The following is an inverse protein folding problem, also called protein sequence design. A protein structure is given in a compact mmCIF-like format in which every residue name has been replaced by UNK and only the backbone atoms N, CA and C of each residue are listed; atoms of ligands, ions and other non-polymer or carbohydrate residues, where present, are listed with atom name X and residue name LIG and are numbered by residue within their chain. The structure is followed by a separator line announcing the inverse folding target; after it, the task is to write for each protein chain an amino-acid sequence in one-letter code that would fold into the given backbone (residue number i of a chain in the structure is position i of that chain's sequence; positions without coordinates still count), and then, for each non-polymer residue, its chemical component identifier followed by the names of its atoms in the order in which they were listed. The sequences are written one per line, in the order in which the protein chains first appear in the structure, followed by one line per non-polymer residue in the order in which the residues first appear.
data_IF_252018201097
#
_entry.id   IF_252018201097
#
_cell.length_a   1.000
_cell.length_b   1.000
_cell.length_c   1.000
_cell.angle_alpha   90.00
_cell.angle_beta   90.00
_cell.angle_gamma   90.00
#
_symmetry.space_group_name_H-M   'P 1'
#
loop_
_entity.id
_entity.type
_entity.pdbx_description
1 polymer ?
#
# COMPACT_ATOMS: atom_id res chain seq x y z
N UNK A 1 55.17 -18.40 -18.92
CA UNK A 1 54.47 -17.18 -18.69
C UNK A 1 52.85 -17.18 -19.07
N UNK A 2 52.41 -18.60 -19.74
CA UNK A 2 51.07 -18.42 -20.05
C UNK A 2 49.89 -18.94 -19.16
N UNK A 3 50.50 -19.30 -17.82
CA UNK A 3 49.48 -20.00 -16.65
C UNK A 3 49.11 -18.65 -15.94
N UNK A 4 50.31 -17.66 -15.61
CA UNK A 4 49.78 -16.16 -15.32
C UNK A 4 48.53 -15.29 -16.20
N UNK A 5 48.63 -15.17 -16.86
CA UNK A 5 47.54 -14.62 -17.79
C UNK A 5 46.58 -15.23 -17.84
N UNK A 6 46.12 -16.38 -17.52
CA UNK A 6 44.86 -17.34 -17.49
C UNK A 6 44.37 -16.88 -15.87
N UNK A 7 45.61 -16.99 -14.82
CA UNK A 7 45.24 -16.18 -13.63
C UNK A 7 44.54 -14.82 -13.34
N UNK A 8 45.08 -14.14 -14.18
CA UNK A 8 44.46 -12.72 -13.34
C UNK A 8 43.39 -12.79 -14.69
N UNK A 9 42.75 -13.38 -15.88
CA UNK A 9 41.86 -13.36 -16.51
C UNK A 9 40.58 -14.03 -16.07
N UNK A 10 40.88 -14.90 -14.96
CA UNK A 10 39.73 -15.64 -14.10
C UNK A 10 39.61 -14.58 -12.66
N UNK A 11 40.69 -13.72 -12.42
CA UNK A 11 40.34 -13.11 -11.28
C UNK A 11 39.77 -12.00 -11.46
N UNK A 12 40.25 -11.34 -12.53
CA UNK A 12 39.39 -10.14 -12.88
C UNK A 12 37.88 -10.13 -13.58
N UNK A 13 37.87 -11.80 -14.25
CA UNK A 13 36.01 -12.23 -14.05
C UNK A 13 35.63 -12.25 -12.67
N UNK A 14 36.23 -12.71 -11.61
CA UNK A 14 35.55 -13.21 -10.43
C UNK A 14 35.35 -12.02 -10.09
N UNK A 15 35.99 -10.74 -10.09
CA UNK A 15 36.29 -9.21 -9.10
C UNK A 15 35.12 -9.12 -10.07
N UNK A 16 34.95 -9.00 -11.31
CA UNK A 16 33.45 -7.98 -12.46
C UNK A 16 32.27 -8.90 -11.50
N UNK A 17 32.13 -10.13 -11.44
CA UNK A 17 31.18 -11.40 -11.27
C UNK A 17 30.75 -10.53 -9.75
N UNK A 18 31.76 -10.32 -8.64
CA UNK A 18 31.39 -9.69 -7.22
C UNK A 18 30.69 -8.34 -7.50
N UNK A 19 31.56 -7.38 -8.34
CA UNK A 19 31.67 -6.14 -8.54
C UNK A 19 29.71 -5.91 -8.63
N UNK A 20 29.54 -6.75 -10.33
CA UNK A 20 28.01 -7.14 -10.64
C UNK A 20 27.08 -7.31 -9.58
N UNK A 21 27.05 -8.01 -9.04
CA UNK A 21 26.64 -8.72 -8.09
C UNK A 21 26.14 -7.96 -6.99
N UNK A 22 27.46 -7.16 -6.41
CA UNK A 22 27.25 -5.78 -5.56
C UNK A 22 26.30 -5.02 -6.05
N UNK A 23 26.35 -4.09 -7.66
CA UNK A 23 25.66 -3.38 -8.10
C UNK A 23 24.18 -3.64 -8.18
N UNK A 24 23.89 -4.86 -8.67
CA UNK A 24 22.88 -5.45 -8.71
C UNK A 24 21.73 -5.47 -6.95
N UNK A 25 22.61 -5.58 -5.94
CA UNK A 25 22.43 -5.86 -4.71
C UNK A 25 21.71 -4.38 -4.34
N UNK A 26 22.81 -3.63 -4.96
CA UNK A 26 22.15 -1.87 -4.59
C UNK A 26 21.29 -1.55 -5.38
N UNK A 27 21.06 -1.91 -6.91
CA UNK A 27 19.87 -1.53 -8.25
C UNK A 27 18.64 -1.96 -7.42
N UNK A 28 18.54 -3.69 -6.70
CA UNK A 28 17.33 -4.09 -6.02
C UNK A 28 16.64 -3.78 -4.68
N UNK A 29 18.04 -2.99 -4.11
CA UNK A 29 17.51 -2.52 -2.49
C UNK A 29 17.08 -0.57 -3.00
N UNK A 30 17.12 -0.26 -3.98
CA UNK A 30 16.81 0.90 -4.31
C UNK A 30 15.66 1.17 -5.02
N UNK A 31 15.43 0.03 -6.12
CA UNK A 31 14.62 -0.41 -6.82
C UNK A 31 13.14 -0.80 -5.89
N UNK A 32 13.56 -1.09 -4.43
CA UNK A 32 12.61 -1.72 -3.65
C UNK A 32 11.49 -1.09 -3.71
N UNK A 33 11.56 0.31 -3.29
CA UNK A 33 11.00 1.87 -3.19
C UNK A 33 9.47 1.74 -4.10
N UNK A 34 10.30 1.36 -5.94
CA UNK A 34 9.14 1.40 -6.76
C UNK A 34 8.52 -0.13 -7.10
N UNK A 35 9.57 -1.50 -6.69
CA UNK A 35 8.63 -2.44 -6.82
C UNK A 35 8.21 -2.97 -6.00
N UNK A 36 7.29 -2.66 -5.11
CA UNK A 36 6.73 -3.07 -3.93
C UNK A 36 5.52 -2.35 -4.39
N UNK A 37 5.14 -1.38 -5.16
CA UNK A 37 4.31 -0.50 -4.98
C UNK A 37 3.43 -1.05 -6.12
N UNK A 38 4.60 -1.10 -7.32
CA UNK A 38 4.44 -2.07 -8.77
C UNK A 38 3.39 -3.53 -8.62
N UNK A 39 4.11 -4.87 -7.67
CA UNK A 39 3.71 -5.87 -7.62
C UNK A 39 2.48 -5.63 -6.74
N UNK A 40 2.12 -4.59 -5.58
CA UNK A 40 0.52 -4.47 -5.09
C UNK A 40 0.25 -4.08 -6.34
N UNK A 41 0.26 -2.82 -6.91
CA UNK A 41 -0.59 -2.69 -8.17
C UNK A 41 -0.95 -3.75 -9.17
N UNK A 42 -0.33 -4.75 -9.60
CA UNK A 42 -0.40 -6.09 -9.89
C UNK A 42 -1.41 -6.59 -9.53
N UNK A 43 -1.47 -7.01 -8.15
CA UNK A 43 -2.49 -7.87 -6.99
C UNK A 43 -3.89 -6.80 -7.88
N UNK A 44 -3.71 -5.72 -7.25
CA UNK A 44 -4.71 -5.02 -6.77
C UNK A 44 -5.42 -4.82 -8.08
N UNK A 45 -4.57 -4.82 -9.43
CA UNK A 45 -5.16 -4.67 -10.87
C UNK A 45 -6.14 -6.20 -11.17
N UNK A 46 -5.59 -7.52 -10.76
CA UNK A 46 -6.39 -8.94 -10.92
C UNK A 46 -7.68 -8.79 -10.16
N UNK A 47 -7.42 -8.05 -8.69
CA UNK A 47 -8.99 -7.91 -8.28
C UNK A 47 -9.58 -7.15 -8.36
N UNK A 48 -9.38 -5.77 -8.89
CA UNK A 48 -9.88 -5.30 -9.73
C UNK A 48 -10.45 -5.71 -10.88
N UNK A 49 -10.19 -6.54 -11.93
CA UNK A 49 -10.77 -6.42 -13.06
C UNK A 49 -11.92 -7.38 -12.78
N UNK A 50 -12.22 -8.20 -12.00
CA UNK A 50 -14.13 -8.65 -11.92
C UNK A 50 -15.03 -7.26 -11.72
N UNK A 51 -14.17 -6.28 -11.13
CA UNK A 51 -15.15 -5.15 -10.97
C UNK A 51 -15.22 -4.19 -12.14
N UNK A 52 -14.26 -4.21 -13.14
CA UNK A 52 -14.25 -3.30 -13.74
C UNK A 52 -15.18 -4.04 -15.04
N UNK A 53 -14.76 -5.48 -15.25
CA UNK A 53 -15.79 -6.04 -15.97
C UNK A 53 -17.31 -5.87 -16.20
N UNK A 54 -17.97 -6.45 -14.85
CA UNK A 54 -19.19 -5.25 -14.20
C UNK A 54 -19.36 -4.41 -14.93
N UNK A 55 -18.68 -3.36 -14.17
CA UNK A 55 -18.88 -1.65 -15.05
C UNK A 55 -18.32 -1.31 -15.90
N UNK A 56 -18.21 -2.33 -17.23
CA UNK A 56 -18.08 -2.51 -19.05
C UNK A 56 -19.22 -2.64 -19.13
N UNK A 57 -19.75 -4.03 -18.51
CA UNK A 57 -21.06 -4.66 -18.80
C UNK A 57 -22.38 -3.48 -18.64
N UNK A 58 -22.11 -2.37 -17.73
CA UNK A 58 -22.95 -1.61 -17.80
C UNK A 58 -22.36 -0.28 -19.45
N UNK A 59 -22.29 -0.83 -19.82
CA UNK A 59 -21.68 -0.25 -21.29
C UNK A 59 -20.60 1.23 -21.04
N UNK A 60 -20.10 1.34 -19.66
CA UNK A 60 -18.87 2.22 -19.74
C UNK A 60 -17.68 2.10 -20.99
N UNK A 61 -16.92 2.50 -21.51
CA UNK A 61 -15.67 2.05 -21.92
C UNK A 61 -14.72 1.88 -20.63
N UNK A 62 -13.76 0.94 -21.26
CA UNK A 62 -13.31 0.01 -19.99
C UNK A 62 -12.10 1.86 -19.24
N UNK A 63 -11.87 2.78 -20.21
CA UNK A 63 -10.54 4.06 -19.61
C UNK A 63 -11.92 5.25 -18.56
N UNK A 64 -12.99 4.95 -19.45
CA UNK A 64 -13.85 5.88 -18.02
C UNK A 64 -14.19 5.03 -17.05
N UNK A 65 -14.17 3.91 -17.02
CA UNK A 65 -14.37 3.00 -15.53
C UNK A 65 -13.01 3.25 -14.92
N UNK A 66 -11.64 3.22 -15.22
CA UNK A 66 -10.89 3.16 -14.51
C UNK A 66 -10.74 4.43 -14.02
N UNK A 67 -11.02 5.31 -15.06
CA UNK A 67 -11.12 7.50 -14.55
C UNK A 67 -11.62 6.91 -13.25
N UNK A 68 -13.17 6.60 -13.31
CA UNK A 68 -14.34 7.09 -12.32
C UNK A 68 -13.98 6.39 -11.30
N UNK A 69 -13.09 5.04 -10.90
CA UNK A 69 -13.04 4.46 -9.78
C UNK A 69 -11.74 5.43 -9.08
N UNK A 70 -10.91 5.63 -9.85
CA UNK A 70 -9.66 6.40 -9.32
C UNK A 70 -10.10 7.70 -8.71
N UNK A 71 -11.24 7.97 -9.06
CA UNK A 71 -11.97 9.79 -8.90
C UNK A 71 -12.48 9.60 -7.48
N UNK A 72 -13.11 8.37 -7.61
CA UNK A 72 -14.25 7.97 -6.56
C UNK A 72 -13.05 7.79 -5.22
N UNK A 73 -12.09 7.00 -5.35
CA UNK A 73 -11.21 6.40 -4.52
C UNK A 73 -10.36 7.67 -3.70
N UNK A 74 -9.92 8.69 -4.86
CA UNK A 74 -9.00 10.14 -4.36
C UNK A 74 -9.91 10.75 -3.86
N UNK A 75 -11.46 11.46 -4.09
CA UNK A 75 -11.98 11.86 -3.69
C UNK A 75 -12.46 11.11 -2.18
N UNK A 76 -12.23 9.76 -2.22
CA UNK A 76 -13.17 9.53 -0.76
C UNK A 76 -11.85 9.86 0.35
N UNK A 77 -10.72 9.46 0.01
CA UNK A 77 -9.47 9.50 0.48
C UNK A 77 -9.28 11.08 0.97
N UNK A 78 -9.61 12.09 0.13
CA UNK A 78 -9.47 13.92 0.25
C UNK A 78 -10.44 14.14 1.40
N UNK A 79 -12.09 13.21 1.06
CA UNK A 79 -12.65 13.77 2.22
C UNK A 79 -12.38 13.29 3.66
N UNK A 80 -11.83 12.22 3.57
CA UNK A 80 -10.90 11.33 5.08
C UNK A 80 -10.09 12.23 5.18
N UNK A 81 -9.04 12.51 4.39
CA UNK A 81 -7.63 13.64 5.01
C UNK A 81 -7.95 15.02 5.20
N UNK A 82 -9.18 15.42 5.13
CA UNK A 82 -10.13 16.75 5.34
C UNK A 82 -10.29 16.62 6.58
N UNK A 83 -11.21 15.57 7.04
CA UNK A 83 -11.88 15.24 8.25
C UNK A 83 -10.99 15.27 9.19
N UNK A 84 -9.60 14.53 8.35
CA UNK A 84 -8.54 14.08 9.72
C UNK A 84 -7.77 15.37 10.13
N UNK A 85 -7.30 15.78 9.07
CA UNK A 85 -6.90 17.58 9.11
C UNK A 85 -7.45 18.33 9.83
N UNK A 86 -8.89 18.59 9.62
CA UNK A 86 -9.46 19.44 10.71
C UNK A 86 -9.88 19.23 11.96
N UNK A 87 -9.92 18.02 11.92
CA UNK A 87 -10.04 17.50 13.18
C UNK A 87 -8.55 17.62 14.26
N UNK A 88 -7.46 16.71 14.02
CA UNK A 88 -6.26 17.13 14.51
C UNK A 88 -5.88 18.12 14.95
N UNK A 89 -5.77 19.16 13.78
CA UNK A 89 -5.82 20.96 14.20
C UNK A 89 -6.42 21.24 15.42
N UNK A 90 -7.80 21.08 15.23
CA UNK A 90 -8.96 21.59 16.72
C UNK A 90 -8.13 21.01 17.70
N UNK A 91 -8.17 19.68 17.71
CA UNK A 91 -7.26 19.25 18.96
C UNK A 91 -6.44 19.34 19.41
N UNK A 92 -5.00 20.19 18.18
CA UNK A 92 -4.33 20.28 18.32
C UNK A 92 -4.34 21.65 19.39
N UNK A 93 -5.23 22.57 19.11
CA UNK A 93 -5.33 24.02 19.58
C UNK A 93 -6.12 23.83 20.85
N UNK A 94 -6.96 22.74 21.03
CA UNK A 94 -7.83 22.51 22.11
C UNK A 94 -7.06 21.66 22.70
N UNK A 95 -5.93 21.53 23.04
CA UNK A 95 -5.05 20.60 24.01
C UNK A 95 -4.93 21.35 25.33
N UNK A 96 -4.60 22.14 25.21
CA UNK A 96 -4.20 23.13 26.58
C UNK A 96 -5.18 23.03 27.40
N UNK A 97 -6.20 23.84 26.52
CA UNK A 97 -7.67 23.64 27.51
C UNK A 97 -8.46 22.64 28.24
N UNK A 98 -8.25 21.56 27.16
CA UNK A 98 -8.54 19.94 27.96
C UNK A 98 -7.64 20.16 29.03
N UNK A 99 -6.10 20.10 29.26
CA UNK A 99 -5.16 19.51 30.29
C UNK A 99 -6.05 21.01 31.53
N UNK A 100 -5.92 21.92 31.16
CA UNK A 100 -6.41 23.22 32.05
C UNK A 100 -7.59 22.16 33.01
N UNK A 101 -8.70 21.56 32.28
CA UNK A 101 -10.05 21.13 32.59
C UNK A 101 -9.89 20.02 33.56
N UNK A 102 -8.87 19.16 33.04
CA UNK A 102 -8.24 17.64 33.53
C UNK A 102 -7.43 18.43 34.99
N UNK A 103 -6.83 19.32 34.96
CA UNK A 103 -6.65 20.10 36.44
C UNK A 103 -6.90 19.97 36.98
N UNK A 104 -8.11 21.28 36.52
CA UNK A 104 -8.93 21.83 37.35
C UNK A 104 -10.11 21.36 38.43
N UNK A 105 -10.93 19.61 37.62
CA UNK A 105 -11.42 18.73 38.06
C UNK A 105 -10.53 17.97 38.82
N UNK A 106 -9.64 17.57 39.07
CA UNK A 106 -8.73 16.15 39.68
C UNK A 106 -8.27 17.52 40.79
N UNK A 107 -7.98 18.88 41.56
CA UNK A 107 -7.92 19.59 41.79
C UNK A 107 -9.24 19.80 42.66
N UNK A 108 -10.48 19.83 42.25
CA UNK A 108 -11.49 19.81 43.49
C UNK A 108 -11.96 18.49 43.78
N UNK A 109 -11.40 17.30 43.00
CA UNK A 109 -11.55 16.20 43.77
C UNK A 109 -10.91 16.11 44.43
N UNK A 110 -9.52 16.41 44.62
CA UNK A 110 -8.42 16.12 45.91
C UNK A 110 -8.96 17.18 47.15
N UNK A 111 -9.55 18.53 46.81
CA UNK A 111 -9.81 19.40 48.18
C UNK A 111 -11.05 18.47 48.48
N UNK A 112 -11.74 17.50 47.85
CA UNK A 112 -12.83 17.38 48.41
C UNK A 112 -12.45 16.02 49.18
N UNK A 113 -11.29 15.27 48.85
CA UNK A 113 -10.48 14.14 49.82
C UNK A 113 -9.46 14.54 51.14
N UNK A 114 -9.43 15.96 51.05
CA UNK A 114 -8.64 16.56 52.25
C UNK A 114 -9.46 15.99 53.46
N UNK A 115 -10.66 15.58 53.17
CA UNK A 115 -11.48 15.13 54.61
C UNK A 115 -11.15 13.78 55.10
N UNK A 116 -10.64 13.00 54.08
CA UNK A 116 -9.79 11.73 54.42
C UNK A 116 -8.54 11.79 54.76
N UNK A 117 -7.93 10.05 55.36
CA UNK A 117 -6.34 10.72 55.14
C UNK A 117 -6.16 9.53 54.11
N UNK A 118 -6.29 9.67 53.16
CA UNK A 118 -5.81 9.19 51.90
C UNK A 118 -4.77 10.57 51.24
N UNK A 119 -3.84 10.89 51.74
CA UNK A 119 -2.64 11.50 50.79
C UNK A 119 -2.70 11.35 49.44
N UNK A 120 -3.23 11.10 48.75
CA UNK A 120 -3.43 10.76 47.20
C UNK A 120 -2.32 12.31 46.46
N UNK A 121 -1.02 11.88 46.38
CA UNK A 121 -0.37 12.47 45.72
C UNK A 121 -0.60 12.54 44.36
N UNK A 122 -1.71 13.42 44.18
CA UNK A 122 -2.50 13.67 42.84
C UNK A 122 -1.92 14.79 41.68
N UNK A 123 -0.45 15.30 42.10
CA UNK A 123 0.62 16.12 41.26
C UNK A 123 1.00 15.35 40.64
N UNK A 124 1.72 14.67 40.77
CA UNK A 124 2.63 13.86 39.65
C UNK A 124 1.75 13.04 39.16
N UNK A 125 0.60 13.00 38.60
CA UNK A 125 -0.16 12.00 37.44
C UNK A 125 -0.79 13.30 36.44
N UNK A 126 -0.65 14.58 37.05
CA UNK A 126 -1.21 15.78 36.34
C UNK A 126 -0.06 16.66 35.47
N UNK A 127 1.11 16.59 36.44
CA UNK A 127 2.20 17.10 36.08
C UNK A 127 2.99 16.35 34.98
N UNK A 128 2.98 15.15 34.62
CA UNK A 128 3.57 14.33 33.65
C UNK A 128 2.54 13.87 32.25
N UNK A 129 0.90 14.67 32.37
CA UNK A 129 0.64 15.11 30.67
C UNK A 129 1.16 15.53 30.08
N UNK A 130 2.48 15.43 29.56
CA UNK A 130 3.35 16.28 28.24
C UNK A 130 2.37 16.47 27.18
N UNK A 131 1.79 17.52 26.76
CA UNK A 131 0.96 18.04 25.53
C UNK A 131 1.89 18.01 23.99
N UNK A 132 3.22 18.26 24.82
CA UNK A 132 4.20 17.95 23.43
C UNK A 132 4.32 16.15 22.70
N UNK A 133 3.54 15.39 23.58
CA UNK A 133 3.96 13.97 23.56
C UNK A 133 2.73 13.89 23.01
N UNK A 134 1.51 14.33 23.12
CA UNK A 134 0.31 13.66 22.58
C UNK A 134 -0.03 14.59 21.03
N UNK A 135 0.62 15.76 20.79
CA UNK A 135 0.93 16.66 19.99
C UNK A 135 1.72 16.09 18.78
N UNK A 136 2.71 15.54 19.67
CA UNK A 136 3.98 14.57 18.65
C UNK A 136 3.43 13.47 17.75
N UNK A 137 2.28 12.63 18.80
CA UNK A 137 1.66 11.50 18.07
C UNK A 137 0.51 11.48 17.51
N UNK A 138 -0.28 12.80 17.27
CA UNK A 138 -0.93 13.18 16.61
C UNK A 138 -0.52 13.92 15.00
N UNK A 139 0.75 14.32 14.88
CA UNK A 139 1.13 14.58 13.91
C UNK A 139 1.80 13.58 13.43
N UNK A 140 2.16 12.63 14.13
CA UNK A 140 2.84 11.40 13.60
C UNK A 140 1.57 10.89 12.75
N UNK A 141 0.72 10.54 13.25
CA UNK A 141 -0.62 9.76 12.89
C UNK A 141 -1.07 10.66 11.63
N UNK A 142 -1.05 12.03 11.57
CA UNK A 142 -1.55 12.59 10.19
C UNK A 142 -0.11 12.92 9.07
N UNK A 143 1.41 12.65 9.73
CA UNK A 143 2.11 12.53 8.71
C UNK A 143 2.06 11.22 7.86
N UNK A 144 1.83 9.87 8.66
CA UNK A 144 1.87 8.55 8.79
C UNK A 144 0.34 8.42 7.55
N UNK A 145 -0.70 9.11 7.96
CA UNK A 145 -1.54 9.20 6.85
C UNK A 145 -1.40 9.70 5.51
N UNK A 146 -0.63 11.23 5.63
CA UNK A 146 -0.47 11.97 4.38
C UNK A 146 0.81 10.84 3.74
N UNK A 147 1.80 10.05 4.49
CA UNK A 147 2.77 8.98 3.77
C UNK A 147 1.98 7.75 3.31
N UNK A 148 0.74 7.83 3.48
CA UNK A 148 0.24 6.28 2.57
C UNK A 148 -0.19 6.43 2.06
N UNK A 149 -1.43 8.03 1.96
CA UNK A 149 -1.89 8.20 0.74
C UNK A 149 -0.87 8.57 -0.31
N UNK A 150 0.55 8.83 -0.28
CA UNK A 150 1.19 9.22 -0.86
C UNK A 150 1.48 8.26 -1.74
N UNK A 151 2.07 7.15 -0.98
CA UNK A 151 2.17 5.47 -1.57
C UNK A 151 1.46 4.75 -2.23
N UNK A 152 -0.05 5.34 -1.83
CA UNK A 152 -1.25 4.52 -2.62
C UNK A 152 -0.91 5.86 -4.24
N UNK A 153 -0.88 6.75 -4.47
CA UNK A 153 -1.24 7.69 -5.37
C UNK A 153 0.01 6.71 -6.50
N UNK A 154 1.37 6.19 -5.89
CA UNK A 154 2.35 5.54 -7.24
C UNK A 154 1.51 4.26 -7.16
N UNK A 155 0.49 3.05 -6.41
CA UNK A 155 0.16 1.93 -6.33
C UNK A 155 -1.26 2.33 -7.87
N UNK A 156 -1.75 3.75 -7.41
CA UNK A 156 -2.77 3.93 -8.37
C UNK A 156 -2.22 4.12 -10.10
N UNK A 157 -1.16 5.17 -10.11
CA UNK A 157 -0.22 5.22 -11.18
C UNK A 157 -0.19 4.11 -11.94
N UNK A 158 0.41 2.87 -11.03
CA UNK A 158 0.82 1.78 -11.75
C UNK A 158 -0.66 1.25 -12.11
N UNK A 159 -1.54 0.90 -11.62
CA UNK A 159 -2.75 0.31 -11.63
C UNK A 159 -3.56 0.48 -13.08
N UNK A 160 -3.37 1.96 -13.03
CA UNK A 160 -3.83 2.46 -14.46
C UNK A 160 -2.40 2.35 -15.41
N UNK A 161 -1.63 2.54 -15.50
CA UNK A 161 -0.83 2.18 -16.41
C UNK A 161 -0.65 0.41 -16.81
N UNK A 162 -0.61 -0.30 -15.95
CA UNK A 162 -1.06 -1.21 -16.21
C UNK A 162 -2.59 -1.95 -16.87
N UNK A 163 -3.90 -1.85 -16.50
CA UNK A 163 -5.13 -1.88 -17.08
C UNK A 163 -4.71 -1.12 -18.23
N UNK A 164 -4.33 0.24 -18.26
CA UNK A 164 -4.31 0.58 -19.86
C UNK A 164 -3.90 0.54 -20.48
N UNK A 165 -2.09 -0.71 -20.79
CA UNK A 165 -1.16 -1.44 -20.67
C UNK A 165 -1.85 -2.55 -21.62
N UNK A 166 -2.58 -3.28 -20.78
CA UNK A 166 -3.13 -4.58 -21.25
C UNK A 166 -3.65 -4.89 -22.04
N UNK A 167 -4.70 -3.65 -22.74
CA UNK A 167 -4.90 -4.29 -24.65
C UNK A 167 -4.29 -3.84 -25.21
N UNK A 168 -3.25 -2.90 -25.02
CA UNK A 168 -1.98 -2.41 -26.30
C UNK A 168 -1.14 -3.52 -25.98
N UNK A 169 -0.70 -3.76 -24.74
CA UNK A 169 0.19 -5.10 -24.89
C UNK A 169 -0.05 -6.41 -25.56
N UNK A 170 -1.36 -6.89 -25.62
CA UNK A 170 -1.83 -8.14 -25.79
C UNK A 170 -1.40 -8.22 -27.31
N UNK A 171 -2.09 -6.96 -27.79
CA UNK A 171 -1.73 -6.81 -29.34
C UNK A 171 -0.77 -6.47 -30.41
N UNK A 172 0.17 -5.62 -29.25
CA UNK A 172 1.66 -5.60 -29.23
C UNK A 172 2.95 -7.00 -29.69
N UNK A 173 2.50 -7.94 -28.53
CA UNK A 173 2.91 -9.12 -28.61
C UNK A 173 2.32 -9.90 -29.15
N UNK A 174 0.93 -10.14 -29.66
CA UNK A 174 0.53 -10.88 -30.64
C UNK A 174 1.01 -10.05 -32.13
N UNK A 175 1.36 -9.06 -32.60
CA UNK A 175 1.61 -8.66 -33.70
C UNK A 175 3.34 -8.79 -33.93
N UNK A 176 3.97 -8.99 -32.94
CA UNK A 176 5.13 -8.85 -32.26
C UNK A 176 6.04 -10.23 -32.73
N UNK A 177 5.18 -10.96 -32.63
CA UNK A 177 5.48 -12.58 -32.56
C UNK A 177 4.37 -13.79 -33.24
N UNK A 178 4.96 -14.05 -34.42
CA UNK A 178 4.79 -14.71 -35.83
C UNK A 178 3.40 -15.34 -35.08
N UNK A 179 2.25 -15.69 -36.04
CA UNK A 179 1.22 -16.03 -36.34
C UNK A 179 1.09 -17.59 -36.05
N UNK A 180 2.32 -18.27 -36.28
CA UNK A 180 2.12 -19.39 -36.19
C UNK A 180 2.59 -20.53 -35.21
N UNK A 181 2.33 -19.88 -33.93
CA UNK A 181 2.62 -20.62 -32.34
C UNK A 181 1.24 -20.53 -31.37
N UNK A 182 0.37 -19.00 -31.61
CA UNK A 182 -0.43 -18.64 -30.80
C UNK A 182 -2.15 -19.41 -30.51
N UNK A 183 -2.07 -20.46 -31.68
CA UNK A 183 -3.04 -21.38 -31.58
C UNK A 183 -2.94 -22.22 -30.67
N UNK A 184 -1.54 -23.13 -30.54
CA UNK A 184 -1.50 -23.93 -29.58
C UNK A 184 -1.48 -23.50 -27.69
N UNK A 185 -0.97 -22.12 -27.61
CA UNK A 185 -0.82 -22.03 -25.80
C UNK A 185 -2.40 -20.97 -25.98
N UNK A 186 -2.99 -20.74 -26.89
CA UNK A 186 -4.77 -20.66 -26.45
C UNK A 186 -5.43 -22.17 -25.79
N UNK A 187 -5.01 -22.68 -26.44
CA UNK A 187 -5.81 -24.56 -26.60
C UNK A 187 -5.23 -24.82 -24.99
N UNK A 188 -4.21 -24.97 -24.58
CA UNK A 188 -3.52 -25.16 -23.44
C UNK A 188 -4.12 -24.35 -22.26
N UNK A 189 -4.16 -23.24 -22.21
CA UNK A 189 -4.95 -21.73 -21.30
C UNK A 189 -6.51 -22.35 -20.92
N UNK A 190 -7.24 -22.81 -22.26
CA UNK A 190 -8.43 -22.94 -22.29
C UNK A 190 -9.10 -24.20 -21.41
N UNK A 191 -8.17 -25.26 -21.41
CA UNK A 191 -8.29 -26.87 -21.18
C UNK A 191 -7.98 -26.54 -19.81
N UNK A 192 -6.82 -25.94 -19.18
CA UNK A 192 -6.70 -25.33 -17.88
C UNK A 192 -7.84 -25.07 -17.10
N UNK A 193 -8.26 -23.95 -17.52
CA UNK A 193 -9.25 -23.08 -16.93
C UNK A 193 -10.61 -23.93 -16.82
N UNK A 194 -10.58 -24.62 -17.51
CA UNK A 194 -12.41 -25.54 -17.62
C UNK A 194 -12.06 -26.66 -16.23
N UNK A 195 -10.76 -27.31 -16.21
CA UNK A 195 -10.58 -28.56 -15.30
C UNK A 195 -10.69 -27.54 -13.86
N UNK A 196 -10.33 -26.66 -13.57
CA UNK A 196 -9.84 -25.64 -12.28
C UNK A 196 -11.48 -25.27 -11.98
N UNK A 197 -12.16 -24.97 -12.83
CA UNK A 197 -13.39 -24.74 -12.55
C UNK A 197 -14.53 -25.55 -12.01
N UNK A 198 -14.20 -26.74 -12.60
CA UNK A 198 -15.06 -28.12 -12.45
C UNK A 198 -14.70 -28.33 -11.40
N UNK A 199 -13.37 -28.46 -11.16
CA UNK A 199 -12.94 -28.92 -9.87
C UNK A 199 -12.80 -28.12 -8.38
N UNK A 200 -13.29 -27.15 -8.51
CA UNK A 200 -13.60 -26.06 -7.83
C UNK A 200 -14.96 -26.29 -7.43
N UNK A 201 -15.85 -26.16 -8.15
CA UNK A 201 -17.40 -26.47 -8.41
C UNK A 201 -17.72 -27.61 -7.45
N UNK A 202 -16.70 -28.45 -7.75
CA UNK A 202 -17.70 -30.29 -7.03
C UNK A 202 -16.98 -29.90 -5.58
N UNK A 203 -16.09 -29.47 -5.48
CA UNK A 203 -15.34 -29.06 -3.85
C UNK A 203 -16.24 -28.34 -3.32
N UNK A 204 -16.70 -26.90 -3.99
CA UNK A 204 -17.28 -26.31 -3.33
C UNK A 204 -18.97 -26.68 -2.87
N UNK A 205 -19.67 -27.55 -3.79
CA UNK A 205 -20.64 -28.63 -3.39
C UNK A 205 -20.76 -29.34 -2.81
N UNK A 206 -19.67 -29.75 -2.43
CA UNK A 206 -19.57 -30.86 -1.12
C UNK A 206 -18.98 -30.12 0.22
N UNK A 207 -18.00 -29.08 0.12
CA UNK A 207 -18.10 -28.33 1.37
C UNK A 207 -19.21 -28.10 1.80
N UNK A 208 -20.62 -27.70 1.18
CA UNK A 208 -21.51 -27.20 1.52
C UNK A 208 -22.99 -28.68 2.36
N UNK A 209 -22.76 -29.81 1.85
CA UNK A 209 -23.62 -30.79 2.55
C UNK A 209 -22.41 -31.40 3.64
#
# INVERSE_FOLDING_TARGET
MAEVKVAESRLTRICLLILTLFVLGICFKLARSVLIPFFLSLFISYAISPLLDWLVELKVPKSLAITLIVIITFGLLYLIGLILYSSGKHFVVSLPAYSQKMTDLITEISRGLEHLPFKIDVPTIVGQINVERITNILLGTLGSFFSFVGNLILVFVFVIFILAGRDKLADKVVRAFAPERASYLSRVLVSLNGQIQKYLAVKTLLSII
#
